data_IF_775995003138
#
_entry.id   IF_775995003138
#
_cell.length_a   1.000
_cell.length_b   1.000
_cell.length_c   1.000
_cell.angle_alpha   90.00
_cell.angle_beta   90.00
_cell.angle_gamma   90.00
#
_symmetry.space_group_name_H-M   'P 1'
#
loop_
_entity.id
_entity.type
_entity.pdbx_description
1 polymer ?
#
# COMPACT_ATOMS: atom_id res chain seq x y z
N UNK A 1 1.23 -28.40 -5.58
CA UNK A 1 1.23 -28.11 -6.50
C UNK A 1 2.79 -27.52 -6.33
N UNK A 2 3.90 -28.02 -6.91
CA UNK A 2 5.38 -26.79 -6.91
C UNK A 2 5.10 -25.30 -6.85
N UNK A 3 5.30 -24.79 -6.23
CA UNK A 3 5.34 -22.91 -6.64
C UNK A 3 6.27 -23.14 -8.12
N UNK A 4 5.07 -21.22 -8.31
CA UNK A 4 5.80 -21.67 -9.44
C UNK A 4 7.33 -20.78 -9.85
N UNK A 5 7.90 -21.20 -11.01
CA UNK A 5 9.42 -20.75 -11.36
C UNK A 5 8.31 -19.14 -11.75
N UNK A 6 9.35 -18.07 -10.97
CA UNK A 6 9.53 -17.04 -11.35
C UNK A 6 10.76 -16.72 -11.63
N UNK A 7 11.07 -15.91 -13.10
CA UNK A 7 12.78 -15.28 -13.82
C UNK A 7 12.18 -13.81 -12.79
N UNK A 8 13.74 -14.04 -11.99
CA UNK A 8 13.69 -12.77 -10.94
C UNK A 8 14.57 -11.94 -11.86
N UNK A 9 15.54 -11.67 -12.93
CA UNK A 9 15.69 -10.68 -14.19
C UNK A 9 14.98 -10.44 -14.92
N UNK A 10 13.87 -10.92 -14.75
CA UNK A 10 12.36 -10.27 -15.90
C UNK A 10 11.79 -9.79 -14.84
N UNK A 11 11.36 -9.64 -13.55
CA UNK A 11 10.29 -8.63 -12.81
C UNK A 11 11.38 -7.40 -12.20
N UNK A 12 10.72 -6.73 -12.20
CA UNK A 12 10.99 -4.68 -11.51
C UNK A 12 11.34 -5.63 -9.73
N UNK A 13 12.41 -5.19 -9.58
CA UNK A 13 12.99 -5.29 -8.01
C UNK A 13 11.79 -4.94 -7.11
N UNK A 14 11.23 -3.77 -6.95
CA UNK A 14 10.34 -3.46 -6.28
C UNK A 14 9.13 -3.96 -5.69
N UNK A 15 8.65 -4.69 -7.22
CA UNK A 15 7.26 -5.93 -6.86
C UNK A 15 7.47 -6.80 -5.67
N UNK A 16 8.80 -7.50 -6.03
CA UNK A 16 8.87 -8.86 -4.76
C UNK A 16 9.84 -8.25 -3.78
N UNK A 17 10.55 -7.16 -3.55
CA UNK A 17 12.32 -6.95 -2.90
C UNK A 17 11.66 -5.57 -2.16
N UNK A 18 11.54 -5.56 -0.84
CA UNK A 18 11.70 -4.23 -0.37
C UNK A 18 13.35 -3.66 -0.07
N UNK A 19 13.36 -2.73 -0.70
CA UNK A 19 15.05 -2.76 -0.82
C UNK A 19 15.74 -2.48 0.29
N UNK A 20 14.45 -1.74 1.51
CA UNK A 20 15.51 -1.49 3.00
C UNK A 20 16.46 -0.27 3.05
N UNK A 21 15.86 0.69 2.51
CA UNK A 21 16.39 1.88 1.95
C UNK A 21 16.16 3.30 3.16
N UNK A 22 17.02 4.54 3.49
CA UNK A 22 16.24 4.99 4.18
C UNK A 22 16.06 6.52 3.32
N UNK A 23 16.35 6.36 2.12
CA UNK A 23 15.71 7.14 1.08
C UNK A 23 14.99 7.06 -0.01
N UNK A 24 14.04 7.91 -0.78
CA UNK A 24 13.64 7.31 -2.42
C UNK A 24 13.25 9.29 -2.65
N UNK A 25 13.22 8.78 -3.89
CA UNK A 25 12.65 10.17 -4.91
C UNK A 25 12.11 9.46 -6.13
N UNK A 26 10.84 9.97 -5.51
CA UNK A 26 9.70 9.42 -7.34
C UNK A 26 9.59 10.40 -8.31
N UNK A 27 10.41 10.55 -9.28
CA UNK A 27 9.71 11.41 -10.41
C UNK A 27 8.99 11.10 -11.00
N UNK A 28 7.99 12.09 -11.37
CA UNK A 28 6.61 12.34 -12.55
C UNK A 28 6.84 13.14 -13.70
N UNK A 29 6.45 12.47 -14.75
CA UNK A 29 6.78 12.36 -15.76
C UNK A 29 5.80 12.98 -16.68
N UNK A 30 5.57 13.88 -17.85
CA UNK A 30 5.29 13.52 -18.58
C UNK A 30 5.99 13.28 -20.05
N UNK A 31 5.54 12.54 -20.69
CA UNK A 31 6.65 12.15 -22.41
C UNK A 31 6.25 13.49 -23.53
N UNK A 32 7.30 14.09 -24.08
CA UNK A 32 6.94 15.01 -25.48
C UNK A 32 7.58 14.73 -26.40
N UNK A 33 8.39 13.41 -26.23
CA UNK A 33 8.93 12.78 -27.32
C UNK A 33 9.05 11.36 -27.30
N UNK A 34 8.25 10.62 -28.37
CA UNK A 34 8.15 9.11 -27.63
C UNK A 34 9.69 8.77 -28.06
N UNK A 35 10.11 9.14 -29.84
CA UNK A 35 11.33 8.22 -29.50
C UNK A 35 12.56 8.71 -28.91
N UNK A 36 12.95 9.89 -28.21
CA UNK A 36 13.58 10.20 -27.12
C UNK A 36 13.71 9.53 -25.40
N UNK A 37 11.96 9.14 -25.60
CA UNK A 37 11.78 8.14 -24.35
C UNK A 37 12.17 7.29 -24.44
N UNK A 38 11.54 6.86 -25.81
CA UNK A 38 12.09 4.95 -25.83
C UNK A 38 13.39 4.84 -25.30
N UNK A 39 14.36 5.78 -26.21
CA UNK A 39 15.97 5.77 -26.21
C UNK A 39 16.54 5.94 -24.69
N UNK A 40 15.80 6.96 -23.85
CA UNK A 40 16.25 7.04 -22.46
C UNK A 40 15.96 5.02 -21.80
N UNK A 41 14.43 4.91 -22.46
CA UNK A 41 14.64 3.23 -21.76
C UNK A 41 15.65 2.46 -21.91
N UNK A 42 15.88 2.34 -23.39
CA UNK A 42 16.96 1.50 -23.85
C UNK A 42 18.07 1.55 -22.57
N UNK A 43 18.55 3.14 -22.39
CA UNK A 43 19.39 3.63 -21.86
C UNK A 43 19.47 2.87 -20.39
N UNK A 44 18.81 2.93 -20.07
CA UNK A 44 18.22 2.42 -18.29
C UNK A 44 18.13 1.74 -18.36
N UNK A 45 18.27 0.46 -19.29
CA UNK A 45 17.77 -0.88 -19.25
C UNK A 45 19.14 -1.71 -19.68
N UNK A 46 20.16 -0.70 -20.36
CA UNK A 46 21.54 -1.33 -20.46
C UNK A 46 22.49 -0.61 -19.36
N UNK A 47 22.15 0.34 -18.82
CA UNK A 47 23.34 1.44 -17.88
C UNK A 47 24.03 1.87 -18.72
N UNK A 48 23.51 2.30 -20.27
CA UNK A 48 24.32 3.20 -20.74
C UNK A 48 24.82 4.43 -20.08
N UNK A 49 26.02 5.46 -20.98
CA UNK A 49 25.95 6.56 -20.88
C UNK A 49 26.40 6.65 -19.27
N UNK A 50 26.76 5.74 -18.46
CA UNK A 50 26.46 5.99 -16.52
C UNK A 50 25.76 5.88 -16.48
N UNK A 51 24.36 5.42 -16.65
CA UNK A 51 23.30 5.34 -15.97
C UNK A 51 23.07 4.23 -15.26
N UNK A 52 22.41 4.40 -13.86
CA UNK A 52 22.00 3.48 -13.03
C UNK A 52 21.08 2.70 -13.92
N UNK A 53 21.10 1.09 -13.53
CA UNK A 53 20.05 0.06 -14.39
C UNK A 53 18.87 -0.06 -13.91
N UNK A 54 17.98 -0.11 -14.71
CA UNK A 54 16.37 -1.14 -14.13
C UNK A 54 16.68 -2.02 -13.19
N UNK A 55 16.87 -1.96 -11.85
CA UNK A 55 16.63 -3.07 -10.94
C UNK A 55 15.37 -4.04 -10.93
N UNK A 56 16.24 -5.06 -10.66
CA UNK A 56 15.14 -6.72 -11.03
C UNK A 56 14.99 -7.02 -9.46
N UNK A 57 14.21 -8.13 -9.74
CA UNK A 57 13.89 -8.86 -8.37
C UNK A 57 14.97 -10.06 -8.15
N UNK A 58 16.58 -10.28 -9.05
CA UNK A 58 17.43 -10.32 -8.48
C UNK A 58 18.45 -9.99 -7.45
N UNK A 59 18.39 -10.74 -6.39
CA UNK A 59 19.12 -10.42 -5.22
C UNK A 59 20.64 -10.47 -5.46
N UNK A 60 21.22 -9.30 -5.53
CA UNK A 60 22.63 -8.50 -5.93
C UNK A 60 23.21 -8.25 -4.71
N UNK A 61 24.63 -9.02 -4.64
CA UNK A 61 25.48 -8.53 -3.96
C UNK A 61 27.27 -8.89 -4.20
N UNK A 62 27.76 -7.36 -3.74
CA UNK A 62 27.36 -6.98 -2.48
C UNK A 62 26.10 -5.59 -2.97
N UNK A 63 25.14 -5.37 -2.21
CA UNK A 63 23.86 -4.36 -2.34
C UNK A 63 24.29 -3.00 -2.74
N UNK A 64 23.74 -2.70 -4.47
CA UNK A 64 24.31 -1.49 -5.26
C UNK A 64 23.74 -0.18 -3.90
N UNK A 65 24.68 0.80 -5.19
CA UNK A 65 24.19 2.14 -3.57
C UNK A 65 22.64 2.84 -4.03
N UNK A 66 21.90 2.41 -5.17
CA UNK A 66 21.16 2.90 -5.36
C UNK A 66 20.05 1.72 -6.15
N UNK A 67 18.54 1.70 -6.24
CA UNK A 67 17.53 1.24 -7.09
C UNK A 67 16.77 1.61 -7.77
N UNK A 68 16.16 1.29 -8.79
CA UNK A 68 15.71 2.06 -9.72
C UNK A 68 14.36 1.31 -10.31
N UNK A 69 13.48 1.73 -10.54
CA UNK A 69 12.09 1.03 -11.22
C UNK A 69 11.19 2.13 -11.58
N UNK A 70 10.96 2.03 -12.89
CA UNK A 70 9.73 2.57 -13.85
C UNK A 70 8.92 1.66 -14.26
N UNK A 71 7.51 3.54 -14.10
CA UNK A 71 6.28 2.68 -14.28
C UNK A 71 5.57 3.67 -15.43
N UNK A 72 4.69 3.05 -15.69
CA UNK A 72 4.00 3.89 -16.74
C UNK A 72 2.15 4.38 -16.58
N UNK A 73 1.21 5.38 -16.78
CA UNK A 73 0.17 5.04 -16.48
C UNK A 73 -0.37 5.14 -17.77
N UNK A 74 -1.80 4.38 -18.08
CA UNK A 74 -2.70 4.26 -19.38
C UNK A 74 -2.08 5.44 -20.77
N UNK A 75 -2.49 6.99 -20.37
CA UNK A 75 -1.63 7.90 -21.21
C UNK A 75 -0.38 7.31 -21.40
N UNK A 76 0.69 7.35 -20.53
CA UNK A 76 2.01 7.03 -20.69
C UNK A 76 2.18 6.00 -21.82
N UNK A 77 1.75 4.79 -21.68
CA UNK A 77 2.23 3.77 -22.62
C UNK A 77 1.15 4.21 -23.68
N UNK A 78 0.56 4.70 -23.83
CA UNK A 78 -0.36 5.38 -25.02
C UNK A 78 0.50 6.14 -26.01
N UNK A 79 1.19 7.10 -25.66
CA UNK A 79 2.07 8.10 -25.52
C UNK A 79 3.63 7.50 -26.13
N UNK A 80 3.97 6.12 -25.56
CA UNK A 80 4.64 5.24 -25.94
C UNK A 80 4.57 4.54 -27.21
N UNK A 81 3.42 4.63 -27.36
CA UNK A 81 2.88 3.71 -29.06
C UNK A 81 1.80 2.59 -28.83
N UNK A 82 1.35 2.48 -27.48
CA UNK A 82 0.66 1.36 -27.12
C UNK A 82 -0.98 2.05 -28.08
N UNK A 83 -1.83 1.07 -28.61
CA UNK A 83 -3.10 1.27 -29.47
C UNK A 83 -4.02 0.84 -27.92
N UNK A 84 -4.95 1.71 -28.65
CA UNK A 84 -6.56 1.48 -27.81
C UNK A 84 -7.07 0.43 -27.85
N UNK A 85 -6.82 -0.24 -28.85
CA UNK A 85 -7.19 -1.36 -28.60
C UNK A 85 -6.20 -2.40 -27.78
N UNK A 86 -5.12 -2.64 -27.49
CA UNK A 86 -4.18 -2.83 -26.69
C UNK A 86 -4.48 -2.26 -25.75
N UNK A 87 -4.58 -1.26 -24.46
CA UNK A 87 -4.80 -0.50 -23.95
C UNK A 87 -6.29 -1.19 -23.40
N UNK A 88 -7.11 -1.51 -23.91
CA UNK A 88 -8.41 -1.79 -23.61
C UNK A 88 -8.49 -3.44 -22.98
N UNK A 89 -6.96 -3.79 -23.22
CA UNK A 89 -7.32 -5.10 -22.28
C UNK A 89 -6.70 -5.09 -20.86
N UNK A 90 -6.07 -4.06 -20.33
CA UNK A 90 -5.36 -3.79 -19.64
C UNK A 90 -6.90 -3.13 -18.04
N UNK A 91 -6.73 -3.46 -16.77
CA UNK A 91 -7.77 -3.24 -15.66
C UNK A 91 -8.05 -1.84 -16.06
N UNK A 92 -9.47 -2.04 -15.73
CA UNK A 92 -10.41 -0.94 -16.28
C UNK A 92 -10.30 0.42 -15.43
N UNK A 93 -9.20 0.21 -13.88
CA UNK A 93 -9.48 1.66 -13.04
C UNK A 93 -7.82 1.83 -13.76
N UNK A 94 -6.89 1.28 -14.17
CA UNK A 94 -5.26 1.66 -14.32
C UNK A 94 -6.39 2.39 -15.70
N UNK A 95 -6.87 2.17 -16.91
CA UNK A 95 -6.91 2.72 -18.08
C UNK A 95 -7.96 3.71 -17.76
N UNK A 96 -8.86 4.12 -16.88
CA UNK A 96 -8.78 5.12 -16.06
C UNK A 96 -8.29 6.36 -15.37
N UNK A 97 -7.10 6.12 -14.77
CA UNK A 97 -6.55 6.69 -13.93
C UNK A 97 -6.83 6.98 -12.50
N UNK A 98 -6.29 7.70 -11.44
CA UNK A 98 -6.38 7.50 -10.03
C UNK A 98 -7.51 8.79 -9.83
N UNK A 99 -7.09 10.15 -10.70
CA UNK A 99 -7.83 11.34 -10.73
C UNK A 99 -8.94 10.88 -11.55
N UNK A 100 -9.48 9.92 -11.96
CA UNK A 100 -11.03 9.60 -12.93
C UNK A 100 -12.02 9.56 -11.87
N UNK A 101 -12.82 10.64 -12.12
CA UNK A 101 -14.19 10.57 -10.86
C UNK A 101 -14.84 9.24 -10.03
N UNK A 102 -14.69 8.00 -11.27
CA UNK A 102 -15.58 6.93 -10.42
C UNK A 102 -14.51 6.32 -9.57
N UNK A 103 -13.10 6.18 -10.55
CA UNK A 103 -12.22 5.89 -9.00
C UNK A 103 -11.27 6.50 -7.96
N UNK A 104 -11.99 7.94 -8.26
CA UNK A 104 -11.80 8.96 -6.93
C UNK A 104 -13.05 8.49 -6.18
N UNK A 105 -14.15 8.28 -6.13
CA UNK A 105 -15.48 7.91 -5.21
C UNK A 105 -14.81 6.20 -4.55
N UNK A 106 -14.92 5.83 -5.58
CA UNK A 106 -14.18 4.14 -4.94
C UNK A 106 -13.16 4.21 -4.00
N UNK A 107 -12.55 5.23 -3.86
CA UNK A 107 -11.54 5.01 -3.18
C UNK A 107 -11.14 6.44 -1.79
N UNK A 108 -12.18 7.26 -1.82
CA UNK A 108 -12.77 8.12 -0.59
C UNK A 108 -12.28 9.71 -0.98
N UNK A 109 -11.31 9.47 -2.14
CA UNK A 109 -10.56 10.94 -2.30
C UNK A 109 -11.45 12.24 -2.76
N UNK A 110 -12.37 12.26 -1.76
CA UNK A 110 -13.80 13.51 -1.59
C UNK A 110 -12.98 14.90 -0.41
N UNK A 111 -13.45 16.00 -0.75
CA UNK A 111 -13.37 17.07 0.07
C UNK A 111 -11.64 17.38 0.08
N UNK A 112 -11.21 17.42 0.90
CA UNK A 112 -9.37 18.04 0.72
C UNK A 112 -8.72 17.35 0.46
N UNK A 113 -9.45 15.76 0.11
CA UNK A 113 -8.49 14.29 -0.58
C UNK A 113 -8.69 14.55 -2.10
N UNK A 114 -9.91 15.61 -2.60
CA UNK A 114 -10.00 15.75 -3.57
C UNK A 114 -8.68 15.88 -4.88
N UNK A 115 -8.81 15.39 -6.17
CA UNK A 115 -7.45 15.66 -7.00
C UNK A 115 -7.42 16.88 -7.92
N UNK A 116 -8.34 18.08 -7.15
CA UNK A 116 -8.05 19.51 -7.62
C UNK A 116 -6.98 19.59 -6.33
N UNK A 117 -6.68 19.09 -5.21
CA UNK A 117 -5.70 19.70 -4.22
C UNK A 117 -4.85 18.59 -4.49
N UNK A 118 -4.32 18.14 -5.18
CA UNK A 118 -3.42 16.91 -5.25
C UNK A 118 -2.13 18.07 -6.02
N UNK A 119 -0.30 17.51 -5.26
CA UNK A 119 0.28 18.40 -5.51
C UNK A 119 1.08 17.94 -7.06
N UNK A 120 1.77 18.88 -7.60
CA UNK A 120 3.03 18.28 -8.64
C UNK A 120 2.41 18.23 -9.56
N UNK A 121 0.82 18.41 -10.00
CA UNK A 121 0.18 18.03 -11.15
C UNK A 121 -0.32 16.64 -11.08
N UNK A 122 -0.32 15.98 -9.85
CA UNK A 122 -0.98 14.49 -9.51
C UNK A 122 -2.14 14.69 -10.10
N UNK A 123 -3.03 15.43 -10.18
CA UNK A 123 -4.18 15.60 -10.08
C UNK A 123 -5.15 15.74 -11.71
N UNK A 124 -6.01 16.10 -12.16
CA UNK A 124 -6.85 16.22 -13.71
C UNK A 124 -5.95 16.67 -14.54
N UNK A 125 -6.12 16.54 -15.54
CA UNK A 125 -4.79 16.83 -16.48
C UNK A 125 -4.84 18.24 -16.78
N UNK A 126 -3.65 19.05 -16.90
CA UNK A 126 -3.86 20.57 -17.50
C UNK A 126 -3.19 20.58 -17.89
N UNK A 127 -2.74 21.91 -18.63
CA UNK A 127 -1.81 22.83 -19.74
C UNK A 127 0.04 22.69 -18.78
N UNK A 128 -0.11 21.95 -17.86
CA UNK A 128 1.15 21.62 -17.55
C UNK A 128 1.43 20.43 -17.60
N UNK A 129 0.89 19.19 -18.28
CA UNK A 129 0.82 18.41 -18.69
C UNK A 129 0.25 17.30 -17.87
N UNK A 130 0.07 15.94 -18.74
CA UNK A 130 -0.52 14.89 -17.96
C UNK A 130 0.55 13.96 -17.41
N UNK A 131 -0.12 13.24 -16.18
CA UNK A 131 1.07 12.08 -15.89
C UNK A 131 1.51 11.02 -16.84
N UNK A 132 2.29 10.66 -17.14
CA UNK A 132 2.73 9.17 -18.28
C UNK A 132 3.49 8.21 -17.68
N UNK A 133 4.45 8.65 -16.78
CA UNK A 133 5.51 7.60 -15.92
C UNK A 133 5.76 8.19 -14.83
N UNK A 134 6.23 7.53 -14.09
CA UNK A 134 7.09 7.29 -12.83
C UNK A 134 8.59 6.93 -12.73
N UNK A 135 9.40 7.57 -12.23
CA UNK A 135 10.60 6.90 -11.71
C UNK A 135 10.90 6.66 -10.24
N UNK A 136 10.96 5.78 -9.95
CA UNK A 136 11.35 5.25 -8.69
C UNK A 136 12.96 5.12 -8.14
N UNK A 137 13.23 6.61 -7.78
CA UNK A 137 15.05 6.03 -6.90
C UNK A 137 14.98 5.74 -5.56
N UNK A 138 15.76 4.62 -5.00
CA UNK A 138 15.89 4.52 -3.46
C UNK A 138 17.31 4.63 -3.15
N UNK A 139 17.54 5.09 -2.38
CA UNK A 139 19.04 5.18 -1.82
C UNK A 139 19.47 4.74 -0.86
N UNK A 140 20.38 4.04 -0.60
CA UNK A 140 20.95 3.07 0.90
C UNK A 140 21.95 3.85 1.20
N UNK A 141 22.89 4.90 1.01
CA UNK A 141 23.87 5.33 1.12
C UNK A 141 23.49 6.88 1.54
N UNK A 142 23.21 7.99 0.97
CA UNK A 142 23.32 9.25 1.69
C UNK A 142 22.80 10.07 1.11
N UNK A 143 22.18 11.30 1.12
CA UNK A 143 21.63 12.37 0.11
C UNK A 143 22.14 12.65 -0.45
N UNK A 144 23.91 12.69 -0.42
CA UNK A 144 24.69 13.28 -1.51
C UNK A 144 24.85 12.31 -2.95
N UNK A 145 24.47 11.19 -2.65
CA UNK A 145 23.90 9.59 -3.54
C UNK A 145 22.53 10.25 -4.24
N UNK A 146 21.48 10.70 -3.68
CA UNK A 146 20.27 10.94 -3.72
C UNK A 146 20.60 11.82 -4.83
N UNK A 147 21.43 12.81 -4.81
CA UNK A 147 21.18 13.94 -5.22
C UNK A 147 22.41 13.84 -6.43
N UNK A 148 23.32 13.59 -6.34
CA UNK A 148 24.26 12.78 -7.22
C UNK A 148 23.54 12.03 -8.59
N UNK A 149 22.83 11.18 -8.04
CA UNK A 149 21.92 10.21 -9.07
C UNK A 149 20.68 10.75 -9.56
N UNK A 150 20.25 11.89 -9.01
CA UNK A 150 19.03 12.76 -9.34
C UNK A 150 19.45 13.26 -10.36
N UNK A 151 20.23 13.79 -10.10
CA UNK A 151 21.41 14.74 -11.32
C UNK A 151 21.48 14.19 -12.59
N UNK A 152 22.16 13.28 -12.31
CA UNK A 152 22.22 12.46 -13.73
C UNK A 152 20.92 11.94 -14.57
N UNK A 153 19.97 11.85 -13.42
CA UNK A 153 19.21 11.03 -14.40
C UNK A 153 18.05 11.97 -15.19
N UNK A 154 18.27 13.56 -14.28
CA UNK A 154 17.47 14.95 -14.58
C UNK A 154 18.07 15.39 -16.37
N UNK A 155 19.65 14.94 -16.25
CA UNK A 155 20.35 14.99 -17.64
C UNK A 155 19.55 14.26 -18.52
N UNK A 156 19.67 12.82 -18.54
CA UNK A 156 18.71 11.85 -19.30
C UNK A 156 17.41 11.82 -19.74
N UNK A 157 16.89 12.34 -18.81
CA UNK A 157 15.27 13.05 -19.03
C UNK A 157 15.02 13.92 -19.95
N UNK A 158 16.30 15.00 -20.30
CA UNK A 158 15.82 16.47 -20.48
C UNK A 158 15.42 16.24 -22.29
N UNK A 159 15.63 15.24 -22.92
CA UNK A 159 15.32 15.32 -24.17
C UNK A 159 14.36 14.02 -23.87
N UNK A 160 12.50 14.67 -24.49
CA UNK A 160 11.57 13.56 -24.81
C UNK A 160 11.13 13.30 -23.55
N UNK A 161 11.04 14.10 -21.99
CA UNK A 161 10.61 13.82 -21.29
C UNK A 161 10.64 15.45 -20.39
N UNK A 162 9.01 15.81 -19.30
CA UNK A 162 9.08 16.73 -18.69
C UNK A 162 8.82 16.48 -17.26
N UNK A 163 9.52 16.73 -16.46
CA UNK A 163 9.54 16.56 -14.84
C UNK A 163 8.75 16.98 -14.69
N UNK A 164 7.26 16.73 -14.23
CA UNK A 164 5.92 17.60 -13.83
C UNK A 164 6.49 17.85 -12.14
N UNK A 165 7.04 16.60 -11.51
CA UNK A 165 7.31 16.78 -9.92
C UNK A 165 8.51 16.10 -9.44
N UNK A 166 8.74 16.09 -8.41
CA UNK A 166 9.70 14.83 -7.74
C UNK A 166 8.84 15.19 -6.37
N UNK A 167 8.86 14.17 -5.59
CA UNK A 167 8.82 13.56 -4.20
C UNK A 167 9.42 12.72 -3.46
N UNK A 168 9.91 13.19 -2.33
CA UNK A 168 11.01 12.50 -1.59
C UNK A 168 10.39 12.05 -0.28
N UNK A 169 10.83 10.94 -0.31
CA UNK A 169 10.78 9.80 0.65
C UNK A 169 11.84 9.82 1.43
N UNK A 170 11.87 9.70 3.36
CA UNK A 170 12.65 9.50 4.22
C UNK A 170 12.10 8.37 5.18
N UNK A 171 12.96 7.55 5.17
CA UNK A 171 12.60 6.74 6.67
C UNK A 171 12.93 7.10 7.97
N UNK A 172 12.10 7.24 8.68
CA UNK A 172 12.53 7.46 10.26
C UNK A 172 12.96 6.58 11.06
N UNK A 173 13.34 7.25 12.44
CA UNK A 173 13.95 5.69 13.34
C UNK A 173 12.95 4.90 13.70
N UNK A 174 13.55 3.65 13.28
CA UNK A 174 12.73 2.69 14.60
C UNK A 174 11.55 1.87 13.01
N UNK A 175 11.79 1.97 11.82
CA UNK A 175 10.71 1.78 10.74
C UNK A 175 9.42 2.33 11.25
N UNK A 176 9.04 3.59 11.59
CA UNK A 176 8.15 4.35 12.08
C UNK A 176 7.40 4.94 11.31
N UNK A 177 6.38 5.05 11.26
CA UNK A 177 5.31 6.10 10.54
C UNK A 177 5.13 7.27 11.30
N UNK A 178 4.43 8.93 11.17
CA UNK A 178 4.46 9.82 11.97
C UNK A 178 3.10 9.80 13.21
N UNK A 179 2.64 8.85 13.02
CA UNK A 179 1.34 8.54 14.50
C UNK A 179 2.01 7.64 15.24
N UNK A 180 3.56 7.24 15.25
CA UNK A 180 4.31 6.38 15.83
C UNK A 180 4.28 4.58 15.92
N UNK A 181 3.68 4.56 14.74
CA UNK A 181 3.49 2.74 14.34
C UNK A 181 4.62 2.79 14.09
N UNK A 182 5.38 1.27 14.59
CA UNK A 182 6.19 0.26 13.69
C UNK A 182 5.10 0.06 12.51
N UNK A 183 6.17 0.26 11.04
CA UNK A 183 5.06 -0.32 10.28
C UNK A 183 6.14 -1.32 9.11
N UNK A 184 5.53 -1.55 7.94
CA UNK A 184 6.13 -2.94 7.47
C UNK A 184 6.79 -4.06 8.02
N UNK A 185 5.49 -4.51 9.18
CA UNK A 185 5.51 -5.55 9.57
C UNK A 185 4.44 -6.59 8.55
N UNK A 186 3.07 -6.41 8.48
CA UNK A 186 2.76 -7.44 7.53
C UNK A 186 2.65 -6.97 5.87
N UNK A 187 3.92 -8.35 5.22
CA UNK A 187 3.46 -8.18 3.60
C UNK A 187 2.86 -9.87 3.27
N UNK A 188 2.67 -9.69 2.63
CA UNK A 188 1.75 -11.10 1.43
C UNK A 188 3.19 -11.94 1.52
N UNK A 189 3.07 -12.83 1.76
CA UNK A 189 4.10 -14.44 1.21
C UNK A 189 3.62 -14.74 -0.63
N UNK A 190 4.32 -14.59 -1.67
CA UNK A 190 4.01 -14.37 -2.57
C UNK A 190 4.83 -16.01 -2.92
N UNK A 191 3.69 -16.82 -3.56
CA UNK A 191 4.30 -17.69 -3.67
C UNK A 191 5.57 -17.83 -4.93
N UNK A 192 6.75 -18.94 -4.83
CA UNK A 192 7.67 -18.64 -5.59
C UNK A 192 8.78 -17.33 -5.67
N UNK A 193 8.11 -16.42 -4.80
CA UNK A 193 9.19 -15.60 -4.44
C UNK A 193 10.31 -15.59 -3.91
N UNK A 194 11.62 -14.59 -3.39
CA UNK A 194 12.38 -14.49 -3.19
C UNK A 194 12.32 -14.91 -1.23
N UNK A 195 12.53 -15.59 -0.67
CA UNK A 195 12.27 -15.79 0.89
C UNK A 195 13.06 -14.39 1.74
N UNK A 196 12.21 -14.24 2.15
CA UNK A 196 12.44 -13.00 3.19
C UNK A 196 13.17 -13.03 4.19
N UNK A 197 14.46 -11.88 4.63
CA UNK A 197 14.95 -12.15 5.49
C UNK A 197 15.18 -12.77 7.13
N UNK A 198 13.66 -12.66 7.18
CA UNK A 198 13.31 -13.01 8.85
C UNK A 198 12.58 -14.79 8.44
N UNK A 199 12.36 -15.21 7.57
CA UNK A 199 11.48 -16.18 7.56
C UNK A 199 12.78 -17.01 7.35
N UNK A 200 13.73 -17.54 7.38
CA UNK A 200 14.72 -18.23 6.88
C UNK A 200 15.18 -18.87 8.63
N UNK A 201 14.16 -18.22 9.27
CA UNK A 201 14.60 -19.00 10.57
C UNK A 201 13.35 -19.31 11.60
N UNK A 202 12.60 -19.27 10.62
CA UNK A 202 10.94 -19.61 11.60
C UNK A 202 10.01 -20.19 10.30
N UNK A 203 9.54 -21.19 11.19
CA UNK A 203 8.08 -21.40 9.86
C UNK A 203 7.28 -20.67 9.35
N UNK A 204 6.89 -19.98 8.11
CA UNK A 204 6.36 -19.49 7.31
C UNK A 204 4.65 -19.80 8.19
N UNK A 205 3.97 -17.60 8.43
CA UNK A 205 2.81 -17.78 8.70
C UNK A 205 1.88 -18.80 7.37
N UNK A 206 1.09 -19.81 7.42
CA UNK A 206 0.35 -20.68 6.43
C UNK A 206 -0.29 -19.44 5.62
N UNK A 207 -1.40 -18.35 6.64
CA UNK A 207 -2.39 -17.90 6.36
C UNK A 207 -1.80 -16.31 5.39
N UNK A 208 -0.27 -16.49 5.34
CA UNK A 208 0.42 -14.97 4.54
C UNK A 208 0.43 -15.37 3.46
N UNK A 209 0.98 -16.63 2.87
CA UNK A 209 1.14 -17.26 1.26
C UNK A 209 0.00 -16.84 0.50
N UNK A 210 0.41 -16.23 -0.61
CA UNK A 210 -0.47 -15.98 -1.46
C UNK A 210 -0.01 -15.80 -3.02
N UNK A 211 -0.85 -16.70 -4.15
CA UNK A 211 -0.26 -17.38 -5.34
C UNK A 211 -0.21 -16.22 -5.87
N UNK A 212 1.22 -16.55 -6.69
CA UNK A 212 1.70 -15.31 -7.69
C UNK A 212 0.66 -14.29 -8.59
N UNK A 213 -0.22 -15.06 -9.38
CA UNK A 213 -1.07 -14.41 -9.79
C UNK A 213 -1.74 -12.83 -9.44
N UNK A 214 -1.91 -13.08 -7.73
CA UNK A 214 -2.53 -11.62 -7.34
C UNK A 214 -1.10 -10.55 -7.32
N UNK A 215 -0.13 -10.68 -7.46
CA UNK A 215 0.99 -9.45 -7.89
C UNK A 215 1.96 -9.79 -8.75
N UNK A 216 1.60 -10.76 -9.67
CA UNK A 216 2.08 -10.71 -10.99
C UNK A 216 1.18 -11.11 -12.12
N UNK A 217 1.14 -10.30 -13.35
CA UNK A 217 0.03 -10.72 -14.25
C UNK A 217 1.19 -12.21 -14.79
N UNK A 218 0.38 -12.96 -15.70
CA UNK A 218 0.54 -14.31 -16.53
C UNK A 218 0.59 -15.71 -16.04
N UNK A 219 -0.25 -15.14 -14.53
CA UNK A 219 0.16 -16.64 -13.48
C UNK A 219 -1.03 -16.71 -12.66
N UNK A 220 -1.58 -17.96 -12.04
CA UNK A 220 -2.68 -17.92 -11.87
C UNK A 220 -2.69 -17.57 -10.06
N UNK A 221 -4.01 -17.13 -9.74
CA UNK A 221 -4.77 -16.01 -8.97
C UNK A 221 -5.31 -17.28 -8.22
N UNK A 222 -5.87 -16.35 -6.99
CA UNK A 222 -6.87 -17.37 -6.15
C UNK A 222 -7.86 -17.85 -6.32
N UNK A 223 -8.49 -17.11 -7.31
CA UNK A 223 -9.69 -17.79 -7.95
C UNK A 223 -9.36 -18.64 -9.19
N UNK A 224 -8.56 -19.44 -9.86
CA UNK A 224 -8.05 -19.83 -10.50
C UNK A 224 -7.96 -19.14 -11.73
N UNK A 225 -7.95 -18.44 -12.05
CA UNK A 225 -7.39 -17.67 -13.24
C UNK A 225 -6.41 -17.09 -13.61
N UNK A 226 -6.13 -16.67 -14.81
CA UNK A 226 -4.96 -15.72 -14.55
C UNK A 226 -4.91 -14.35 -15.38
N UNK A 227 -4.40 -13.15 -14.75
CA UNK A 227 -4.38 -11.91 -15.72
C UNK A 227 -3.64 -12.03 -16.37
N UNK A 228 -4.07 -11.75 -17.66
CA UNK A 228 -2.88 -11.14 -18.70
C UNK A 228 -3.85 -10.15 -19.43
N UNK A 229 -2.58 -8.92 -20.59
CA UNK A 229 -2.92 -8.03 -21.44
C UNK A 229 -2.00 -8.08 -22.57
N UNK A 230 -2.58 -7.65 -23.16
CA UNK A 230 -1.88 -7.01 -24.88
C UNK A 230 -0.56 -6.02 -25.20
N UNK A 231 0.13 -5.95 -25.71
CA UNK A 231 0.55 -7.28 -26.43
C UNK A 231 1.45 -7.65 -25.38
N UNK A 232 1.57 -9.67 -25.64
CA UNK A 232 1.91 -10.70 -24.91
C UNK A 232 3.56 -10.30 -24.24
N UNK A 233 4.25 -8.87 -24.84
CA UNK A 233 5.22 -8.77 -23.88
C UNK A 233 4.94 -7.96 -22.75
N UNK A 234 3.98 -7.04 -22.62
CA UNK A 234 3.76 -6.40 -20.95
C UNK A 234 2.86 -7.71 -20.69
N UNK A 235 2.57 -8.67 -20.88
CA UNK A 235 2.00 -9.42 -19.52
C UNK A 235 2.53 -10.03 -18.98
N UNK A 236 3.20 -11.06 -18.93
CA UNK A 236 3.59 -11.89 -18.00
C UNK A 236 4.36 -10.91 -17.11
N UNK A 237 4.72 -11.36 -15.81
CA UNK A 237 5.83 -10.49 -14.96
C UNK A 237 5.33 -8.97 -14.53
N UNK A 238 4.59 -8.37 -15.52
CA UNK A 238 3.89 -6.99 -15.06
C UNK A 238 3.52 -6.81 -13.77
N UNK A 239 3.18 -6.10 -12.96
CA UNK A 239 2.45 -5.70 -12.21
C UNK A 239 1.93 -4.12 -12.61
N UNK A 240 0.36 -3.70 -11.51
CA UNK A 240 0.11 -2.82 -11.37
C UNK A 240 0.01 -2.41 -10.49
N UNK A 241 0.22 -1.15 -9.96
CA UNK A 241 0.41 -0.28 -8.09
C UNK A 241 -0.33 1.10 -8.58
N UNK A 242 -0.81 1.38 -6.84
CA UNK A 242 -1.47 2.58 -6.32
C UNK A 242 -0.33 3.55 -5.69
N UNK A 243 0.31 4.47 -6.35
CA UNK A 243 1.27 5.23 -6.01
C UNK A 243 0.06 6.45 -5.36
N UNK A 244 0.39 6.89 -4.04
CA UNK A 244 -0.10 7.57 -3.22
C UNK A 244 1.49 8.28 -2.30
N UNK A 245 0.44 9.15 -2.23
CA UNK A 245 1.18 11.04 -1.19
C UNK A 245 -0.19 10.95 0.00
N UNK A 246 -0.21 10.46 1.21
CA UNK A 246 -1.35 10.50 2.22
C UNK A 246 -0.38 11.75 3.11
N UNK A 247 -0.69 12.67 3.14
CA UNK A 247 -0.16 13.71 4.22
C UNK A 247 -1.04 13.23 5.53
N UNK A 248 -0.71 13.03 7.04
CA UNK A 248 -0.75 12.84 7.98
C UNK A 248 -0.33 14.05 9.32
N UNK A 249 -1.73 14.25 9.70
CA UNK A 249 -2.33 15.29 11.01
C UNK A 249 -2.08 14.62 12.19
N UNK A 250 -0.52 14.48 12.30
CA UNK A 250 -0.27 14.17 13.75
C UNK A 250 -1.18 15.04 14.85
N UNK A 251 -1.16 16.32 15.15
CA UNK A 251 -1.84 16.62 16.02
C UNK A 251 -3.57 16.22 16.11
N UNK A 252 -4.08 16.61 14.88
CA UNK A 252 -5.68 15.56 14.84
C UNK A 252 -5.68 14.28 15.10
N UNK A 253 -4.67 13.55 15.33
CA UNK A 253 -4.72 12.05 15.14
C UNK A 253 -4.92 12.49 16.91
N UNK A 254 -3.91 12.82 17.68
CA UNK A 254 -3.42 12.83 19.08
C UNK A 254 -5.09 12.91 19.85
N UNK A 255 -5.59 14.13 19.07
CA UNK A 255 -6.82 14.71 19.58
C UNK A 255 -7.65 13.70 19.43
N UNK A 256 -7.57 13.17 18.24
CA UNK A 256 -9.04 11.59 18.15
C UNK A 256 -8.55 10.84 18.92
N UNK A 257 -7.52 10.55 19.22
CA UNK A 257 -6.76 9.45 20.26
C UNK A 257 -7.87 9.64 21.96
N UNK A 258 -7.22 11.37 22.57
CA UNK A 258 -7.21 11.66 23.68
C UNK A 258 -8.75 11.73 23.81
N UNK A 259 -9.86 12.53 23.00
CA UNK A 259 -11.35 12.45 22.84
C UNK A 259 -12.04 10.89 23.08
N UNK A 260 -11.14 9.47 21.78
CA UNK A 260 -11.68 8.09 22.44
C UNK A 260 -11.34 8.11 23.72
N UNK A 261 -10.08 8.20 24.53
CA UNK A 261 -9.49 7.35 25.74
C UNK A 261 -10.51 8.45 26.51
N UNK A 262 -11.12 9.83 26.81
CA UNK A 262 -12.40 10.43 27.68
C UNK A 262 -13.54 9.52 27.13
N UNK A 263 -14.18 9.26 25.81
CA UNK A 263 -15.48 8.64 26.10
C UNK A 263 -15.51 7.19 26.51
N UNK A 264 -14.27 6.50 26.32
CA UNK A 264 -14.47 5.12 27.00
C UNK A 264 -13.57 4.47 28.62
N UNK A 265 -13.13 5.20 28.55
CA UNK A 265 -12.44 5.13 29.90
C UNK A 265 -11.08 4.26 29.85
N UNK A 266 -10.79 4.22 28.40
CA UNK A 266 -9.34 3.96 27.86
C UNK A 266 -8.49 4.43 28.29
N UNK A 267 -6.93 4.03 28.04
CA UNK A 267 -5.55 4.90 28.11
C UNK A 267 -6.21 5.28 26.13
N UNK A 268 -5.06 6.56 26.09
CA UNK A 268 -4.58 7.06 25.04
C UNK A 268 -4.00 6.23 23.76
N UNK A 269 -2.84 5.15 24.54
CA UNK A 269 -2.34 4.43 24.35
C UNK A 269 -3.23 2.64 23.48
N UNK A 270 -4.10 2.34 24.21
CA UNK A 270 -5.04 1.44 24.62
C UNK A 270 -5.88 1.60 22.96
N UNK A 271 -6.68 3.22 23.06
CA UNK A 271 -7.13 3.67 22.10
C UNK A 271 -6.57 3.28 20.61
N UNK A 272 -5.26 4.05 20.79
CA UNK A 272 -4.10 4.05 19.23
C UNK A 272 -4.62 2.24 18.98
N UNK A 273 -3.81 1.81 19.91
CA UNK A 273 -3.53 0.52 19.60
C UNK A 273 -5.39 -0.68 19.14
N UNK A 274 -6.15 -0.55 19.79
CA UNK A 274 -7.41 -0.64 19.48
C UNK A 274 -8.09 0.08 17.95
N UNK A 275 -7.38 1.10 17.72
CA UNK A 275 -7.76 1.68 16.33
C UNK A 275 -7.32 1.19 15.17
N UNK A 276 -5.55 0.76 15.13
CA UNK A 276 -4.80 0.27 14.55
C UNK A 276 -4.82 -1.21 14.48
N UNK A 277 -5.21 -1.97 15.87
CA UNK A 277 -5.17 -3.63 16.03
C UNK A 277 -3.33 -3.79 15.92
N UNK A 278 -2.33 -3.15 16.36
CA UNK A 278 -1.02 -2.91 16.93
C UNK A 278 -1.32 -2.10 18.13
N UNK A 279 -0.17 -2.33 18.85
CA UNK A 279 1.02 -0.81 19.41
C UNK A 279 1.40 -0.72 18.30
N UNK A 280 1.86 0.75 18.79
CA UNK A 280 2.96 1.65 18.74
C UNK A 280 4.77 0.95 18.25
N UNK A 281 4.89 -0.10 18.94
CA UNK A 281 5.55 -0.78 19.13
C UNK A 281 5.56 -1.77 18.12
N UNK A 282 4.66 -2.20 17.39
CA UNK A 282 4.50 -3.72 16.27
C UNK A 282 4.08 -4.59 17.05
N UNK A 283 3.94 -5.02 17.99
CA UNK A 283 3.11 -6.29 18.51
C UNK A 283 1.38 -5.89 18.46
N UNK A 284 1.12 -7.08 17.88
CA UNK A 284 -0.19 -7.33 17.51
C UNK A 284 -1.42 -7.16 18.81
N UNK A 285 -2.51 -7.08 18.93
CA UNK A 285 -3.61 -6.44 20.10
C UNK A 285 -3.66 -8.53 20.28
N UNK A 286 -3.85 -9.16 19.32
CA UNK A 286 -4.45 -10.54 19.70
C UNK A 286 -3.16 -11.35 19.83
N UNK A 287 -2.18 -10.74 20.30
CA UNK A 287 -0.73 -11.61 21.12
C UNK A 287 -0.52 -10.82 22.15
N UNK A 288 -1.23 -9.48 22.51
CA UNK A 288 -0.90 -8.45 23.58
C UNK A 288 -1.78 -7.70 23.88
N UNK A 289 -3.33 -8.38 24.24
CA UNK A 289 -4.45 -7.31 24.56
C UNK A 289 -4.16 -6.52 25.12
N UNK A 290 -3.68 -6.84 26.20
CA UNK A 290 -3.81 -5.62 27.73
C UNK A 290 -2.73 -4.70 27.53
N UNK A 291 -1.46 -4.74 27.38
CA UNK A 291 -0.62 -4.04 27.52
C UNK A 291 0.69 -4.26 26.27
N UNK A 292 1.34 -3.16 25.88
CA UNK A 292 2.27 -3.37 24.51
C UNK A 292 3.62 -4.29 25.04
N UNK A 293 3.80 -4.47 26.48
CA UNK A 293 4.83 -5.42 26.86
C UNK A 293 6.32 -5.41 25.94
N UNK A 294 7.45 -6.31 25.59
CA UNK A 294 8.71 -5.94 25.13
C UNK A 294 8.40 -6.74 23.38
N UNK A 295 8.98 -6.01 22.64
CA UNK A 295 8.61 -5.96 21.40
C UNK A 295 9.08 -7.52 21.07
N UNK A 296 7.89 -8.54 20.24
CA UNK A 296 8.04 -9.58 20.10
C UNK A 296 9.19 -9.57 19.00
N UNK A 297 10.05 -10.93 18.59
CA UNK A 297 10.46 -10.98 17.32
C UNK A 297 9.91 -10.92 16.40
N UNK A 298 10.49 -9.89 15.26
CA UNK A 298 10.32 -10.28 13.71
C UNK A 298 9.22 -11.20 13.47
N UNK A 299 9.98 -12.18 13.35
CA UNK A 299 9.05 -13.60 12.82
C UNK A 299 7.63 -13.77 13.68
N UNK A 300 7.59 -13.62 14.94
CA UNK A 300 6.24 -13.48 15.38
C UNK A 300 5.60 -12.76 15.48
N UNK A 301 5.44 -11.26 15.43
CA UNK A 301 4.54 -10.07 15.28
C UNK A 301 3.40 -10.40 13.88
N UNK A 302 3.71 -11.45 12.69
CA UNK A 302 2.52 -11.86 12.30
C UNK A 302 1.78 -13.12 12.39
N UNK A 303 2.57 -13.54 13.23
CA UNK A 303 1.91 -15.48 13.42
C UNK A 303 0.59 -15.39 14.52
N UNK A 304 -0.49 -14.94 14.21
CA UNK A 304 -1.30 -14.98 14.88
C UNK A 304 -2.90 -15.24 13.86
N UNK A 305 -4.23 -15.31 14.27
CA UNK A 305 -5.17 -15.69 13.88
C UNK A 305 -6.09 -14.84 14.31
N UNK A 306 -7.45 -14.91 13.90
CA UNK A 306 -8.57 -13.82 14.25
C UNK A 306 -9.59 -15.16 14.94
N UNK A 307 -9.86 -15.85 14.12
CA UNK A 307 -10.30 -16.96 14.27
C UNK A 307 -9.23 -18.55 15.24
N UNK A 308 -10.12 -18.92 16.42
CA UNK A 308 -9.39 -19.93 16.20
C UNK A 308 -10.81 -21.30 16.86
N UNK A 309 -9.94 -22.59 17.21
CA UNK A 309 -11.15 -23.59 17.94
C UNK A 309 -10.95 -23.48 19.57
N UNK A 310 -9.41 -22.98 19.70
CA UNK A 310 -9.45 -22.79 21.13
C UNK A 310 -10.37 -21.23 21.59
N UNK A 311 -11.13 -21.75 22.52
CA UNK A 311 -11.98 -20.44 22.87
C UNK A 311 -11.00 -19.14 23.53
N UNK A 312 -9.90 -19.49 24.66
CA UNK A 312 -8.89 -18.71 25.09
C UNK A 312 -7.74 -17.74 23.99
N UNK A 313 -7.63 -18.72 22.88
CA UNK A 313 -7.24 -17.63 21.56
C UNK A 313 -8.13 -17.13 20.75
N UNK A 314 -9.42 -18.00 20.28
CA UNK A 314 -10.27 -17.09 19.65
C UNK A 314 -10.32 -15.49 20.03
N UNK A 315 -10.55 -14.93 18.81
CA UNK A 315 -11.00 -13.31 18.51
C UNK A 315 -11.90 -13.03 17.95
N UNK A 316 -13.22 -14.01 17.45
CA UNK A 316 -14.17 -13.81 16.61
C UNK A 316 -15.04 -12.53 16.26
N UNK A 317 -15.14 -12.22 17.66
CA UNK A 317 -15.74 -11.20 18.38
C UNK A 317 -15.25 -9.74 17.88
N UNK A 318 -13.52 -9.88 18.02
CA UNK A 318 -12.70 -9.12 17.93
C UNK A 318 -12.68 -7.92 19.51
N UNK A 319 -13.00 -9.15 20.53
CA UNK A 319 -13.03 -8.30 22.11
C UNK A 319 -11.43 -8.04 22.30
N UNK A 320 -10.44 -8.95 21.34
CA UNK A 320 -9.23 -8.10 21.78
C UNK A 320 -8.96 -7.38 20.64
N UNK A 321 -8.78 -7.93 19.06
CA UNK A 321 -8.69 -6.73 18.13
C UNK A 321 -10.08 -5.90 17.64
N UNK A 322 -10.22 -5.12 17.54
CA UNK A 322 -11.73 -4.68 16.92
C UNK A 322 -11.51 -5.16 15.92
N UNK A 323 -12.69 -5.42 15.05
CA UNK A 323 -12.85 -5.68 13.85
C UNK A 323 -12.65 -5.03 12.70
N UNK A 324 -13.24 -3.72 13.68
CA UNK A 324 -12.95 -2.24 12.55
C UNK A 324 -11.43 -1.97 12.41
N UNK A 325 -10.16 -2.42 13.24
CA UNK A 325 -9.01 -1.72 13.55
C UNK A 325 -8.66 -2.09 11.98
N UNK A 326 -7.68 -1.44 11.71
CA UNK A 326 -7.03 -1.20 10.47
C UNK A 326 -6.52 -2.40 9.94
N UNK A 327 -5.47 -3.29 10.54
CA UNK A 327 -4.82 -4.01 10.65
C UNK A 327 -6.08 -5.57 10.21
N UNK A 328 -7.04 -4.86 10.35
CA UNK A 328 -8.37 -6.26 10.27
C UNK A 328 -8.97 -6.27 9.39
N UNK A 329 -9.17 -4.78 8.96
CA UNK A 329 -10.07 -4.93 8.10
C UNK A 329 -9.32 -4.85 6.44
N UNK A 330 -8.12 -4.41 6.67
CA UNK A 330 -7.02 -4.58 5.57
C UNK A 330 -6.12 -6.16 5.05
N UNK A 331 -6.78 -6.39 6.33
CA UNK A 331 -6.38 -8.37 6.20
C UNK A 331 -7.20 -9.02 7.28
N UNK A 332 -8.52 -9.12 6.75
CA UNK A 332 -9.21 -10.07 8.09
C UNK A 332 -8.83 -11.48 7.95
N UNK A 333 -7.66 -12.29 7.42
CA UNK A 333 -7.19 -13.25 7.74
C UNK A 333 -8.11 -14.52 7.60
N UNK A 334 -8.50 -14.99 8.47
CA UNK A 334 -9.01 -15.96 8.62
C UNK A 334 -10.68 -15.74 8.94
N UNK A 335 -11.03 -14.73 9.12
CA UNK A 335 -12.27 -14.48 9.18
C UNK A 335 -12.68 -14.22 7.90
N UNK A 336 -14.31 -14.90 8.51
CA UNK A 336 -15.12 -14.86 7.19
C UNK A 336 -15.84 -13.34 7.24
N UNK A 337 -15.19 -12.82 5.51
CA UNK A 337 -16.20 -12.07 5.02
C UNK A 337 -16.92 -11.71 3.97
N UNK A 338 -17.95 -11.33 3.73
CA UNK A 338 -19.21 -11.31 2.72
C UNK A 338 -18.50 -11.19 1.21
N UNK A 339 -19.27 -12.01 0.60
CA UNK A 339 -19.30 -12.36 -1.15
C UNK A 339 -17.58 -12.63 -1.53
N UNK A 340 -16.62 -13.28 -0.68
CA UNK A 340 -15.03 -12.87 -1.47
C UNK A 340 -14.30 -13.77 -0.08
N UNK A 341 -13.21 -13.88 -0.64
CA UNK A 341 -11.99 -14.35 0.25
C UNK A 341 -10.80 -13.42 0.49
N UNK A 342 -10.46 -13.13 1.95
CA UNK A 342 -9.41 -12.27 1.88
C UNK A 342 -7.89 -12.62 1.64
N UNK A 343 -7.67 -13.18 0.74
CA UNK A 343 -6.62 -14.07 0.30
C UNK A 343 -6.49 -13.18 -1.35
N UNK A 344 -7.84 -13.21 -1.80
CA UNK A 344 -8.00 -12.15 -3.17
C UNK A 344 -7.71 -10.90 -3.09
N UNK A 345 -7.45 -10.07 -1.81
CA UNK A 345 -7.47 -8.47 -2.10
C UNK A 345 -6.09 -8.23 -1.22
N UNK A 346 -4.69 -8.88 -1.17
CA UNK A 346 -3.87 -8.60 -0.34
C UNK A 346 -3.38 -7.65 -1.80
N UNK A 347 -2.55 -6.61 -0.93
CA UNK A 347 -1.55 -5.82 -1.70
C UNK A 347 -0.06 -6.12 -1.01
N UNK A 348 0.85 -5.87 -2.10
CA UNK A 348 2.02 -5.64 -1.44
C UNK A 348 2.55 -3.72 -1.15
N UNK A 349 2.81 -3.70 -0.03
CA UNK A 349 3.34 -2.35 0.35
C UNK A 349 4.47 -1.93 0.17
N UNK A 350 5.04 -0.71 -0.58
CA UNK A 350 6.11 -0.30 -0.81
C UNK A 350 5.75 1.54 -0.57
N UNK A 351 5.63 1.86 1.03
CA UNK A 351 5.85 3.01 1.67
C UNK A 351 6.89 3.41 2.76
N UNK A 352 7.13 4.65 2.17
CA UNK A 352 8.04 5.22 3.03
C UNK A 352 7.61 6.83 3.84
N UNK A 353 7.93 6.97 4.99
CA UNK A 353 8.11 8.41 5.48
C UNK A 353 8.19 9.71 4.59
N UNK A 354 7.66 11.17 4.32
CA UNK A 354 8.30 11.95 4.08
C UNK A 354 7.85 13.10 5.09
N UNK A 355 8.86 14.11 4.90
CA UNK A 355 9.08 15.14 6.13
C UNK A 355 9.74 14.56 7.55
N UNK A 356 9.69 15.70 8.43
CA UNK A 356 10.71 15.55 9.49
C UNK A 356 9.57 14.72 10.53
N UNK A 357 10.18 14.16 11.55
CA UNK A 357 9.89 13.69 12.47
C UNK A 357 8.81 14.78 13.40
N UNK A 358 7.40 14.28 13.94
CA UNK A 358 6.83 15.14 14.80
C UNK A 358 6.87 15.65 16.21
N UNK A 359 7.33 16.62 16.29
CA UNK A 359 8.14 17.08 17.72
C UNK A 359 7.15 17.86 18.64
N UNK A 360 6.12 17.07 19.33
CA UNK A 360 4.84 17.62 19.88
C UNK A 360 5.62 19.01 20.43
N UNK A 361 6.67 18.99 20.93
CA UNK A 361 7.17 20.21 22.07
C UNK A 361 7.49 21.33 21.30
N UNK A 362 8.09 21.37 20.26
CA UNK A 362 8.50 22.20 18.95
C UNK A 362 8.09 22.34 17.64
N UNK A 363 7.12 22.34 17.54
CA UNK A 363 5.85 21.70 16.50
C UNK A 363 6.47 22.15 15.04
N UNK A 364 7.17 22.20 13.89
CA UNK A 364 7.02 22.35 12.64
C UNK A 364 6.04 22.38 11.74
N UNK A 365 5.32 23.77 11.47
CA UNK A 365 4.53 23.65 10.61
C UNK A 365 5.39 22.85 9.06
N UNK A 366 5.23 21.59 9.10
CA UNK A 366 5.49 21.05 7.39
C UNK A 366 4.38 20.33 7.11
N UNK A 367 4.23 19.68 6.11
CA UNK A 367 3.62 18.65 5.44
C UNK A 367 4.36 17.09 5.74
N UNK A 368 3.78 15.85 6.19
CA UNK A 368 4.59 15.09 6.59
C UNK A 368 3.66 14.13 6.15
N UNK A 369 3.96 12.87 6.06
CA UNK A 369 3.44 11.67 6.04
C UNK A 369 3.69 10.24 5.30
N UNK A 370 2.94 9.62 4.61
CA UNK A 370 3.72 8.20 3.86
C UNK A 370 3.41 8.87 2.08
N UNK A 371 4.62 7.91 1.59
CA UNK A 371 4.87 8.10 0.20
C UNK A 371 4.93 6.66 -0.49
N UNK A 372 4.40 6.55 -1.53
CA UNK A 372 4.99 5.00 -2.32
C UNK A 372 3.64 4.33 -2.91
N UNK A 373 4.60 2.53 -3.27
CA UNK A 373 3.44 2.31 -3.65
C UNK A 373 2.81 1.02 -3.23
N UNK A 374 1.21 0.57 -3.64
CA UNK A 374 0.30 -0.28 -3.18
C UNK A 374 0.25 -1.17 -4.49
N UNK A 375 0.93 -2.57 -4.26
CA UNK A 375 1.15 -3.12 -5.37
C UNK A 375 0.51 -4.43 -5.56
N UNK A 376 -0.13 -4.67 -6.84
CA UNK A 376 -1.44 -5.63 -7.06
C UNK A 376 -1.14 -5.84 -8.54
N UNK A 377 -1.73 -7.55 -8.62
CA UNK A 377 -2.34 -7.56 -10.09
C UNK A 377 -3.91 -7.37 -10.83
N UNK A 378 -4.29 -6.43 -10.07
CA UNK A 378 -5.83 -5.87 -10.41
C UNK A 378 -5.57 -5.12 -9.57
N UNK A 379 -5.97 -3.63 -9.73
CA UNK A 379 -6.07 -2.37 -8.80
C UNK A 379 -7.81 -2.18 -8.34
N UNK A 380 -8.65 -2.69 -9.50
CA UNK A 380 -10.16 -3.01 -9.24
C UNK A 380 -10.67 -3.68 -7.88
N UNK A 381 -9.99 -4.89 -8.26
CA UNK A 381 -10.01 -6.48 -7.19
C UNK A 381 -9.40 -5.99 -6.01
N UNK A 382 -8.17 -5.64 -6.13
CA UNK A 382 -7.60 -5.20 -5.33
C UNK A 382 -7.27 -3.94 -4.23
N UNK A 383 -6.80 -3.25 -4.89
CA UNK A 383 -6.59 -1.55 -4.32
C UNK A 383 -8.13 -0.96 -4.02
N UNK A 384 -9.15 -0.40 -4.90
CA UNK A 384 -10.20 0.12 -5.26
C UNK A 384 -10.71 -0.84 -3.88
N UNK A 385 -11.11 -2.11 -4.49
CA UNK A 385 -11.79 -3.08 -3.49
C UNK A 385 -11.40 -2.94 -1.92
N UNK A 386 -10.60 -2.49 -1.77
CA UNK A 386 -9.95 -2.80 -0.34
C UNK A 386 -10.49 -1.08 0.31
N UNK A 387 -9.88 -0.06 -0.41
CA UNK A 387 -10.62 1.29 0.00
C UNK A 387 -12.01 1.15 -0.04
N UNK A 388 -13.00 0.93 -1.10
CA UNK A 388 -14.14 1.06 -1.24
C UNK A 388 -15.12 0.37 -0.11
N UNK A 389 -14.76 -1.01 0.52
CA UNK A 389 -15.49 -2.01 0.49
C UNK A 389 -14.89 -2.59 1.78
N UNK A 390 -14.15 -2.17 2.17
CA UNK A 390 -13.10 -3.53 4.14
C UNK A 390 -12.82 -1.56 4.71
N UNK A 391 -12.34 -0.56 3.89
CA UNK A 391 -12.25 0.62 4.54
C UNK A 391 -13.10 2.05 4.36
N UNK A 392 -14.05 2.00 3.91
CA UNK A 392 -15.12 2.80 3.69
C UNK A 392 -16.62 2.20 3.68
N UNK A 393 -16.75 0.57 3.97
CA UNK A 393 -17.75 0.21 4.58
C UNK A 393 -17.63 -0.79 5.55
N UNK A 394 -18.54 -0.93 6.51
CA UNK A 394 -18.30 -1.77 7.89
C UNK A 394 -19.00 -3.29 7.23
N UNK A 395 -19.96 -3.31 6.13
CA UNK A 395 -20.96 -4.18 5.70
C UNK A 395 -20.07 -5.81 5.53
N UNK A 396 -19.33 -5.37 5.10
CA UNK A 396 -18.30 -6.70 4.90
C UNK A 396 -18.08 -7.85 5.45
N UNK A 397 -17.88 -7.67 6.89
CA UNK A 397 -18.18 -8.52 7.90
C UNK A 397 -19.37 -9.67 7.83
N UNK A 398 -19.14 -11.59 8.00
CA UNK A 398 -19.84 -11.88 7.98
C UNK A 398 -20.09 -12.32 9.21
N UNK A 399 -21.58 -12.62 9.40
CA UNK A 399 -22.41 -12.84 10.91
C UNK A 399 -21.70 -14.21 11.49
N UNK A 400 -20.98 -14.10 12.43
CA UNK A 400 -20.76 -15.12 13.22
C UNK A 400 -20.70 -14.62 14.95
N UNK A 401 -21.01 -15.82 15.66
CA UNK A 401 -20.97 -15.85 17.05
C UNK A 401 -19.71 -16.79 17.52
N UNK A 402 -19.35 -15.69 18.87
CA UNK A 402 -17.97 -16.53 19.24
C UNK A 402 -17.90 -17.75 20.06
N UNK A 403 -17.16 -18.11 20.77
CA UNK A 403 -17.37 -20.23 21.66
C UNK A 403 -18.28 -19.81 22.59
N UNK A 404 -18.43 -18.70 23.06
CA UNK A 404 -19.76 -18.04 24.51
C UNK A 404 -20.87 -17.81 24.00
N UNK A 405 -21.09 -18.05 22.48
CA UNK A 405 -22.44 -18.27 22.03
C UNK A 405 -23.24 -17.13 21.69
N UNK A 406 -24.26 -16.54 21.22
CA UNK A 406 -24.68 -15.30 20.89
C UNK A 406 -25.21 -14.51 21.64
N UNK A 407 -25.10 -14.94 23.38
CA UNK A 407 -25.10 -13.76 24.14
C UNK A 407 -23.56 -12.87 24.90
N UNK A 408 -22.80 -13.66 23.91
CA UNK A 408 -21.53 -12.82 24.23
C UNK A 408 -21.54 -11.91 22.59
N UNK A 409 -22.23 -11.75 22.07
CA UNK A 409 -22.52 -10.80 20.69
C UNK A 409 -22.49 -11.50 18.91
N UNK A 410 -22.45 -10.62 18.24
CA UNK A 410 -22.13 -10.86 17.03
C UNK A 410 -21.38 -10.40 15.99
N UNK A 411 -20.88 -10.90 15.27
CA UNK A 411 -19.29 -10.24 14.64
C UNK A 411 -19.67 -8.90 13.95
N UNK A 412 -21.30 -8.70 13.45
CA UNK A 412 -21.69 -8.01 12.22
C UNK A 412 -21.75 -6.53 13.31
N UNK A 413 -21.99 -6.92 14.70
CA UNK A 413 -22.75 -6.23 15.59
C UNK A 413 -21.07 -4.88 16.51
N UNK A 414 -20.23 -5.83 16.08
CA UNK A 414 -18.84 -5.23 16.85
C UNK A 414 -18.20 -4.20 15.81
N UNK A 415 -18.78 -3.83 14.56
CA UNK A 415 -18.00 -3.13 13.46
C UNK A 415 -19.10 -1.46 13.85
N UNK A 416 -18.45 -0.94 13.40
CA UNK A 416 -19.40 0.22 12.53
C UNK A 416 -18.39 1.23 11.67
N UNK A 417 -18.74 2.36 10.88
CA UNK A 417 -18.03 3.36 10.68
C UNK A 417 -17.13 3.22 9.49
N UNK A 418 -16.04 3.81 8.92
CA UNK A 418 -14.88 3.47 8.26
C UNK A 418 -14.13 3.30 9.38
N UNK A 419 -12.76 2.94 8.16
CA UNK A 419 -11.50 3.05 8.78
C UNK A 419 -10.94 4.13 9.21
N UNK A 420 -10.17 4.07 10.39
CA UNK A 420 -9.87 5.82 11.08
C UNK A 420 -8.87 6.02 10.53
N UNK A 421 -8.12 5.03 9.61
CA UNK A 421 -6.82 5.89 8.87
C UNK A 421 -7.07 6.27 7.34
N UNK A 422 -7.85 5.65 6.65
CA UNK A 422 -8.20 5.58 5.57
C UNK A 422 -9.08 5.38 5.12
N UNK A 423 -10.28 5.62 6.09
CA UNK A 423 -11.65 5.93 5.57
C UNK A 423 -12.18 7.74 5.86
N UNK A 424 -13.17 7.74 4.62
CA UNK A 424 -13.63 9.27 4.50
C UNK A 424 -13.80 10.25 5.81
N UNK A 425 -14.38 9.19 6.69
CA UNK A 425 -14.17 9.95 8.33
C UNK A 425 -14.68 11.90 8.38
N UNK A 426 -15.93 11.78 8.71
CA UNK A 426 -16.43 12.91 8.52
C UNK A 426 -17.18 12.91 9.72
N UNK A 427 -17.65 14.11 10.81
CA UNK A 427 -17.82 14.15 12.22
C UNK A 427 -19.49 13.75 12.90
N UNK A 428 -20.02 14.18 11.46
CA UNK A 428 -21.47 13.35 11.54
C UNK A 428 -21.50 12.48 11.35
N UNK A 429 -20.89 11.55 10.54
CA UNK A 429 -21.24 9.78 10.55
C UNK A 429 -19.81 9.10 11.20
N UNK A 430 -18.62 9.33 11.34
CA UNK A 430 -17.82 8.79 11.62
C UNK A 430 -17.96 8.16 12.68
N UNK A 431 -17.57 6.86 12.63
CA UNK A 431 -17.87 6.23 14.45
C UNK A 431 -16.34 4.95 14.55
N UNK A 432 -15.98 4.22 15.62
CA UNK A 432 -15.47 3.32 15.62
C UNK A 432 -15.90 2.29 16.83
N UNK A 433 -16.34 0.87 16.75
CA UNK A 433 -16.90 0.08 17.83
C UNK A 433 -15.70 -0.89 18.43
N UNK A 434 -15.66 0.08 20.00
CA UNK A 434 -14.86 -0.82 20.87
C UNK A 434 -15.90 -1.87 21.19
N UNK A 435 -15.48 -3.19 21.11
CA UNK A 435 -16.40 -4.13 20.90
C UNK A 435 -16.57 -4.63 22.61
N UNK A 436 -17.57 -5.07 23.26
CA UNK A 436 -17.87 -5.63 24.62
C UNK A 436 -18.47 -7.20 24.81
N UNK A 437 -18.84 -7.62 25.44
CA UNK A 437 -19.71 -8.71 25.51
C UNK A 437 -20.82 -8.48 26.04
N UNK A 438 -21.99 -8.89 24.93
CA UNK A 438 -22.98 -8.15 25.10
C UNK A 438 -24.12 -8.66 23.86
N UNK A 439 -25.22 -9.38 24.65
CA UNK A 439 -26.28 -10.14 23.08
C UNK A 439 -26.93 -8.40 22.40
N UNK A 440 -27.00 -8.57 21.22
CA UNK A 440 -26.93 -7.85 20.33
C UNK A 440 -26.19 -6.55 20.33
N UNK A 441 -25.26 -6.63 20.29
CA UNK A 441 -23.85 -5.66 20.61
C UNK A 441 -24.18 -4.41 22.12
N UNK A 442 -24.81 -4.93 23.42
CA UNK A 442 -25.15 -4.05 24.40
C UNK A 442 -23.83 -4.02 24.88
N UNK A 443 -22.92 -4.77 24.89
CA UNK A 443 -21.87 -4.02 25.64
C UNK A 443 -20.30 -2.98 24.57
N UNK A 444 -21.02 -2.70 23.82
CA UNK A 444 -20.18 -1.98 22.42
C UNK A 444 -19.96 -0.76 22.97
N UNK A 445 -18.67 -0.23 23.00
CA UNK A 445 -18.87 1.27 23.40
C UNK A 445 -18.72 1.94 21.88
N UNK A 446 -18.89 3.35 21.52
CA UNK A 446 -18.36 3.58 20.08
C UNK A 446 -17.84 4.65 20.44
N UNK A 447 -16.91 5.06 20.24
CA UNK A 447 -15.94 6.66 19.55
C UNK A 447 -16.52 6.87 18.18
N UNK A 448 -16.82 8.28 18.55
CA UNK A 448 -17.81 8.94 17.35
C UNK A 448 -16.64 10.67 17.16
N UNK A 449 -17.48 11.19 16.22
CA UNK A 449 -17.73 12.69 15.72
C UNK A 449 -16.17 12.98 15.67
N UNK A 450 -14.73 11.76 14.93
CA UNK A 450 -13.54 12.23 14.68
C UNK A 450 -13.60 12.82 13.20
N UNK A 451 -12.68 13.40 12.41
CA UNK A 451 -12.37 14.02 11.23
C UNK A 451 -11.28 12.73 10.75
N UNK A 452 -11.58 12.57 9.39
CA UNK A 452 -10.04 12.03 8.68
C UNK A 452 -8.50 12.97 8.90
N UNK A 453 -8.20 12.34 9.92
CA UNK A 453 -6.45 12.49 9.72
C UNK A 453 -5.41 12.28 8.82
N UNK A 454 -5.76 11.38 7.94
CA UNK A 454 -4.46 11.29 6.44
C UNK A 454 -5.79 11.99 5.63
N UNK A 455 -4.89 12.70 4.66
CA UNK A 455 -5.55 13.49 3.84
C UNK A 455 -4.24 13.60 2.37
N UNK A 456 -5.11 12.54 1.45
CA UNK A 456 -4.72 12.57 0.03
C UNK A 456 -4.31 13.84 -0.73
N UNK A 457 -2.55 13.77 -0.91
CA UNK A 457 -2.02 15.05 -1.65
C UNK A 457 -1.84 14.18 -2.97
N UNK A 458 -1.96 13.24 -3.40
CA UNK A 458 -1.65 12.70 -4.98
C UNK A 458 -1.92 11.36 -4.97
N UNK A 459 -2.13 10.91 -6.48
CA UNK A 459 -2.62 9.45 -6.49
C UNK A 459 -2.22 9.38 -7.72
N UNK A 460 -1.84 8.34 -8.24
CA UNK A 460 -1.44 7.56 -9.78
C UNK A 460 -1.76 6.06 -9.74
N UNK A 461 -2.02 5.85 -11.11
CA UNK A 461 -2.15 4.36 -11.27
C UNK A 461 -1.34 3.55 -12.36
N UNK A 462 -0.45 3.05 -12.05
CA UNK A 462 0.75 2.73 -12.47
C UNK A 462 0.83 1.51 -12.93
N UNK A 463 1.18 1.19 -14.30
CA UNK A 463 1.56 -0.48 -14.40
C UNK A 463 2.86 -0.08 -14.80
N UNK A 464 4.08 -1.71 -13.64
CA UNK A 464 5.28 -1.95 -14.22
C UNK A 464 5.57 -3.18 -14.70
N UNK A 465 5.74 -2.59 -16.30
CA UNK A 465 6.26 -3.49 -17.05
C UNK A 465 7.02 -4.34 -16.67
N UNK A 466 7.40 -5.77 -17.28
CA UNK A 466 8.70 -6.44 -16.90
C UNK A 466 9.81 -5.85 -17.53
N UNK A 467 10.95 -5.99 -17.51
CA UNK A 467 12.38 -5.90 -18.32
C UNK A 467 12.16 -6.46 -19.41
N UNK A 468 11.38 -7.56 -19.97
CA UNK A 468 10.70 -7.76 -21.31
C UNK A 468 9.72 -6.73 -21.80
N UNK A 469 9.29 -6.31 -21.15
CA UNK A 469 7.90 -5.48 -21.88
C UNK A 469 8.86 -4.26 -21.64
N UNK A 470 9.56 -3.37 -20.76
CA UNK A 470 10.26 -2.36 -20.91
C UNK A 470 10.69 -2.08 -22.14
N UNK A 471 11.56 -3.14 -22.64
CA UNK A 471 12.43 -3.64 -23.79
C UNK A 471 11.56 -3.85 -24.86
N UNK A 472 10.68 -4.24 -25.04
CA UNK A 472 9.63 -3.89 -26.23
C UNK A 472 8.75 -2.72 -26.55
N UNK A 473 8.90 -1.83 -25.20
CA UNK A 473 8.66 -0.35 -25.09
C UNK A 473 9.33 0.57 -25.90
N UNK A 474 10.64 0.31 -25.75
CA UNK A 474 11.93 0.94 -26.00
C UNK A 474 12.09 0.03 -27.71
N UNK A 475 12.14 -0.69 -27.96
CA UNK A 475 11.85 -0.91 -29.65
C UNK A 475 10.48 -0.88 -30.75
N UNK A 476 9.87 0.00 -29.56
CA UNK A 476 8.33 0.28 -30.37
C UNK A 476 8.92 2.04 -31.71
N UNK A 477 7.96 1.15 -32.73
CA UNK A 477 8.32 2.39 -34.32
C UNK A 477 7.80 3.56 -34.17
#
# INVERSE_FOLDING_TARGET
>A
MADPTIDYDDVQGTILRGYRVNLARHFIFSITDAAQARRTIAALLDGSDGLPTITTARHIHPKPPCFLNLSFTAPGLSALGITAAELATFDQAFQRGAADPASVAAVGDVGDSAPEHWLGNLGPATTAGQVHAMLSLWVSESEEVLQATSAKLRGAFAAGWHELYAHDGVALPGNRVHFGYRDNIAQPDVDGAPPRKHERAYEPDPLNSVKTGEFLLGYPNENGGTYQVQPPQLSTNGSYAAFRILEQDVPLFDSILSQGAASSGLSTEMVAAKMCGRWRNGNPLVLSPDEPGPVLPDASLNHFHYVDAQPELDDTLGLKCPIGAHIRRNNPRDEGVVGTSARHHRIVRRAMPYGSEYDPVTPIAEQRGLVGYFINANLRNQFEFLMQQWNDDATFVKSAVGPAGPEAGNATLNISGQDVFLGINAPGVSSFTLPGVGAKGSGNTKLQHFSRSVVTRGGVYCFFPSITGLRYLANLS
#
